data_IF_615716285856
#
_entry.id   IF_615716285856
#
_cell.length_a   1.000
_cell.length_b   1.000
_cell.length_c   1.000
_cell.angle_alpha   90.00
_cell.angle_beta   90.00
_cell.angle_gamma   90.00
#
_symmetry.space_group_name_H-M   'P 1'
#
loop_
_entity.id
_entity.type
_entity.pdbx_description
1 polymer ?
#
# COMPACT_ATOMS: atom_id res chain seq x y z
N UNK A 1 43.10 -50.71 -18.27
CA UNK A 1 41.94 -49.84 -17.18
C UNK A 1 41.94 -48.30 -17.39
N UNK A 2 40.94 -48.31 -17.85
CA UNK A 2 40.50 -46.34 -17.59
C UNK A 2 41.40 -45.27 -16.51
N UNK A 3 41.84 -44.54 -16.45
CA UNK A 3 42.11 -44.35 -15.33
C UNK A 3 40.76 -42.95 -14.83
N UNK A 4 40.69 -42.47 -13.76
CA UNK A 4 39.62 -42.14 -13.07
C UNK A 4 39.79 -40.53 -13.77
N UNK A 5 40.29 -39.80 -13.97
CA UNK A 5 40.28 -38.54 -15.09
C UNK A 5 39.57 -38.85 -16.56
N UNK A 6 40.05 -40.22 -16.83
CA UNK A 6 39.77 -40.40 -18.30
C UNK A 6 37.89 -40.94 -18.38
N UNK A 7 37.85 -41.59 -17.42
CA UNK A 7 36.27 -41.78 -17.16
C UNK A 7 35.40 -40.63 -16.95
N UNK A 8 36.03 -39.12 -16.30
CA UNK A 8 35.13 -38.48 -16.28
C UNK A 8 35.28 -37.72 -17.43
N UNK A 9 36.63 -37.24 -18.51
CA UNK A 9 35.64 -36.77 -19.24
C UNK A 9 35.54 -37.25 -20.42
N UNK A 10 35.08 -38.94 -20.13
CA UNK A 10 34.31 -39.30 -20.94
C UNK A 10 32.78 -39.36 -20.66
N UNK A 11 32.23 -39.03 -19.29
CA UNK A 11 31.16 -38.68 -18.75
C UNK A 11 30.81 -37.56 -19.11
N UNK A 12 31.33 -36.16 -19.55
CA UNK A 12 31.16 -34.76 -19.56
C UNK A 12 30.66 -35.18 -20.87
N UNK A 13 32.20 -35.77 -22.18
CA UNK A 13 31.86 -35.72 -23.12
C UNK A 13 30.42 -35.85 -24.07
N UNK A 14 30.12 -37.14 -23.14
CA UNK A 14 28.50 -38.15 -23.36
C UNK A 14 27.88 -36.83 -23.09
N UNK A 15 27.39 -36.24 -22.53
CA UNK A 15 26.40 -35.41 -21.51
C UNK A 15 26.56 -34.05 -22.75
N UNK A 16 27.12 -33.59 -22.78
CA UNK A 16 27.40 -32.49 -23.84
C UNK A 16 26.99 -32.71 -25.52
N UNK A 17 27.70 -33.97 -26.18
CA UNK A 17 27.59 -34.57 -27.39
C UNK A 17 25.93 -35.16 -27.30
N UNK A 18 25.31 -35.48 -26.07
CA UNK A 18 23.99 -36.12 -26.77
C UNK A 18 22.91 -35.16 -27.24
N UNK A 19 22.55 -33.76 -26.57
CA UNK A 19 21.88 -32.81 -27.10
C UNK A 19 21.67 -32.59 -28.51
N UNK A 20 22.79 -32.52 -29.31
CA UNK A 20 23.11 -32.30 -30.93
C UNK A 20 23.19 -33.49 -31.57
N UNK A 21 23.36 -34.83 -30.60
CA UNK A 21 22.72 -35.94 -31.59
C UNK A 21 21.64 -36.52 -31.57
N UNK A 22 20.75 -36.24 -30.58
CA UNK A 22 19.43 -36.42 -30.74
C UNK A 22 18.98 -35.79 -31.31
N UNK A 23 18.99 -34.50 -31.56
CA UNK A 23 18.27 -33.87 -32.00
C UNK A 23 18.42 -33.75 -33.89
N UNK A 24 19.73 -34.35 -34.10
CA UNK A 24 20.21 -34.68 -35.64
C UNK A 24 18.83 -36.01 -36.47
N UNK A 25 19.50 -36.72 -34.44
CA UNK A 25 18.70 -38.37 -35.09
C UNK A 25 17.29 -38.32 -35.22
N UNK A 26 16.47 -37.15 -34.86
CA UNK A 26 14.75 -37.19 -34.46
C UNK A 26 14.54 -38.10 -33.71
N UNK A 27 14.86 -38.18 -32.63
CA UNK A 27 14.35 -38.92 -31.40
C UNK A 27 13.85 -38.10 -30.27
N UNK A 28 13.35 -36.79 -30.69
CA UNK A 28 12.92 -35.99 -29.47
C UNK A 28 11.35 -35.83 -29.85
N UNK A 29 10.33 -36.35 -29.04
CA UNK A 29 9.29 -36.70 -29.59
C UNK A 29 8.50 -35.22 -29.38
N UNK A 30 7.27 -35.77 -30.99
CA UNK A 30 6.34 -34.49 -30.85
C UNK A 30 5.58 -33.69 -30.31
N UNK A 31 5.92 -32.36 -30.55
CA UNK A 31 5.13 -31.72 -30.28
C UNK A 31 4.19 -31.38 -31.78
N UNK A 32 3.14 -32.10 -31.79
CA UNK A 32 2.39 -31.63 -32.98
C UNK A 32 1.55 -29.89 -33.14
N UNK A 33 1.86 -29.56 -34.36
CA UNK A 33 0.97 -28.50 -34.55
C UNK A 33 -0.07 -28.70 -35.00
N UNK A 34 -1.35 -29.02 -34.52
CA UNK A 34 -2.52 -28.76 -34.62
C UNK A 34 -3.72 -27.31 -34.87
N UNK A 35 -3.49 -26.45 -36.14
CA UNK A 35 -3.70 -25.49 -36.08
C UNK A 35 -5.06 -26.07 -35.51
N UNK A 36 -6.22 -25.21 -34.93
CA UNK A 36 -7.68 -24.76 -34.85
C UNK A 36 -7.57 -23.83 -34.44
N UNK A 37 -8.38 -22.84 -35.38
CA UNK A 37 -8.97 -21.70 -35.15
C UNK A 37 -9.97 -21.71 -33.80
N UNK A 38 -10.09 -21.38 -32.39
CA UNK A 38 -10.45 -20.55 -31.57
C UNK A 38 -9.93 -19.26 -31.21
N UNK A 39 -10.31 -18.22 -31.21
CA UNK A 39 -10.93 -16.93 -30.69
C UNK A 39 -11.15 -17.21 -28.90
N UNK A 40 -10.48 -18.11 -28.14
CA UNK A 40 -11.46 -18.08 -27.02
C UNK A 40 -10.69 -17.02 -26.58
N UNK A 41 -11.52 -15.77 -26.08
CA UNK A 41 -11.12 -14.90 -25.02
C UNK A 41 -10.83 -15.33 -24.27
N UNK A 42 -9.74 -14.72 -23.27
CA UNK A 42 -9.36 -15.35 -21.88
C UNK A 42 -10.68 -14.83 -21.07
N UNK A 43 -11.40 -16.20 -20.54
CA UNK A 43 -12.49 -16.34 -20.02
C UNK A 43 -12.05 -15.29 -18.53
N UNK A 44 -12.60 -14.26 -18.64
CA UNK A 44 -12.40 -13.93 -17.54
C UNK A 44 -13.54 -13.99 -16.47
N UNK A 45 -13.09 -14.62 -15.39
CA UNK A 45 -13.15 -14.96 -14.18
C UNK A 45 -14.44 -14.02 -13.40
N UNK A 46 -15.66 -14.02 -14.10
CA UNK A 46 -16.31 -12.78 -13.51
C UNK A 46 -16.61 -13.18 -11.81
N UNK A 47 -15.86 -12.73 -11.28
CA UNK A 47 -15.71 -12.34 -9.79
C UNK A 47 -17.08 -11.24 -9.37
N UNK A 48 -17.87 -11.76 -8.84
CA UNK A 48 -19.00 -10.83 -8.57
C UNK A 48 -17.70 -9.73 -7.67
N UNK A 49 -18.81 -8.34 -8.12
CA UNK A 49 -17.93 -7.26 -7.60
C UNK A 49 -18.36 -6.93 -6.29
N UNK A 50 -17.78 -6.47 -5.08
CA UNK A 50 -18.29 -6.58 -3.84
C UNK A 50 -19.14 -5.32 -4.01
N UNK A 51 -20.15 -5.21 -3.50
CA UNK A 51 -21.34 -4.33 -3.02
C UNK A 51 -20.31 -3.04 -2.27
N UNK A 52 -20.31 -2.27 -3.21
CA UNK A 52 -20.02 -1.02 -2.90
C UNK A 52 -21.11 -0.17 -2.45
N UNK A 53 -20.87 1.04 -1.63
CA UNK A 53 -21.83 1.70 -1.25
C UNK A 53 -21.20 3.63 -1.10
N UNK A 54 -22.09 4.36 -1.59
CA UNK A 54 -21.52 5.82 -0.95
C UNK A 54 -21.39 6.06 0.46
N UNK A 55 -22.05 5.68 1.16
CA UNK A 55 -21.28 5.37 2.71
C UNK A 55 -19.91 5.04 3.14
N UNK A 56 -19.68 3.86 2.47
CA UNK A 56 -18.08 3.69 2.70
C UNK A 56 -17.01 3.91 1.70
N UNK A 57 -17.72 4.38 -0.01
CA UNK A 57 -16.60 4.28 -0.76
C UNK A 57 -17.12 5.37 -1.34
N UNK A 58 -15.86 6.44 -2.06
CA UNK A 58 -15.97 7.43 -2.50
C UNK A 58 -16.23 6.93 -4.69
N UNK A 59 -17.44 6.60 -5.05
CA UNK A 59 -18.00 6.46 -6.00
C UNK A 59 -18.25 7.36 -6.99
N UNK A 60 -17.43 7.42 -8.62
CA UNK A 60 -17.58 8.41 -9.26
C UNK A 60 -18.90 9.05 -9.76
N UNK A 61 -19.14 10.30 -10.28
CA UNK A 61 -20.42 10.32 -10.70
C UNK A 61 -21.01 10.08 -11.72
N UNK A 62 -22.03 9.44 -12.01
CA UNK A 62 -22.65 8.74 -13.31
C UNK A 62 -23.61 9.74 -13.92
N UNK A 63 -23.52 10.29 -15.22
CA UNK A 63 -24.89 10.92 -15.56
C UNK A 63 -24.99 10.43 -16.82
N UNK A 64 -26.42 10.12 -17.17
CA UNK A 64 -26.75 9.48 -17.98
C UNK A 64 -25.80 7.97 -18.73
N UNK A 65 -25.46 7.14 -17.63
CA UNK A 65 -24.52 6.17 -18.16
C UNK A 65 -23.12 6.17 -18.61
N UNK A 66 -22.43 7.49 -18.32
CA UNK A 66 -21.61 8.09 -18.65
C UNK A 66 -20.65 8.49 -17.72
N UNK A 67 -19.10 7.83 -17.34
CA UNK A 67 -18.88 8.37 -15.91
C UNK A 67 -18.37 9.67 -16.14
N UNK A 68 -18.62 11.26 -15.38
CA UNK A 68 -18.40 11.81 -15.04
C UNK A 68 -16.93 11.94 -14.25
N UNK A 69 -16.00 11.98 -15.14
CA UNK A 69 -14.79 12.18 -14.74
C UNK A 69 -14.47 13.56 -14.09
N UNK A 70 -13.48 13.82 -13.89
CA UNK A 70 -12.90 15.20 -12.86
C UNK A 70 -13.06 16.14 -13.98
N UNK A 71 -13.92 15.87 -15.31
CA UNK A 71 -14.17 17.36 -15.79
C UNK A 71 -15.23 17.79 -15.50
N UNK A 72 -14.44 19.09 -15.04
CA UNK A 72 -15.36 20.38 -14.61
C UNK A 72 -14.47 20.21 -13.03
N UNK A 73 -14.05 19.47 -12.63
CA UNK A 73 -13.51 20.20 -11.55
C UNK A 73 -11.79 20.57 -11.27
N UNK A 74 -11.82 21.82 -10.99
CA UNK A 74 -10.43 22.73 -11.18
C UNK A 74 -10.00 22.51 -10.08
N UNK A 75 -9.39 21.49 -10.12
CA UNK A 75 -7.88 21.07 -9.20
C UNK A 75 -6.84 21.53 -9.39
N UNK A 76 -5.84 21.93 -8.32
CA UNK A 76 -4.90 23.00 -8.99
C UNK A 76 -3.24 21.88 -9.23
N UNK A 77 -2.34 22.02 -10.23
CA UNK A 77 -1.80 21.44 -11.27
C UNK A 77 -1.00 20.43 -10.09
N UNK A 78 -1.04 18.96 -10.59
CA UNK A 78 -0.27 17.92 -9.92
C UNK A 78 1.34 18.32 -10.48
N UNK A 79 2.01 18.94 -9.48
CA UNK A 79 3.05 19.26 -9.60
C UNK A 79 3.47 17.98 -9.13
N UNK A 80 4.84 16.92 -9.43
CA UNK A 80 5.35 15.48 -9.08
C UNK A 80 5.76 15.95 -7.26
N UNK A 81 5.44 16.38 -6.58
CA UNK A 81 5.70 16.68 -4.98
C UNK A 81 4.73 16.25 -4.47
N UNK A 82 4.35 14.82 -4.14
CA UNK A 82 2.88 14.57 -3.20
C UNK A 82 3.04 15.78 -1.97
N UNK A 83 2.10 17.05 -2.60
CA UNK A 83 1.95 17.82 -1.53
C UNK A 83 0.56 17.75 -1.68
N UNK A 84 -0.18 17.25 -0.01
CA UNK A 84 -1.81 17.43 0.06
C UNK A 84 -1.75 18.54 0.68
N UNK A 85 -1.64 19.73 -0.22
CA UNK A 85 -2.11 20.88 0.21
C UNK A 85 -3.29 21.59 0.27
N UNK A 86 -3.76 21.67 1.37
CA UNK A 86 -5.25 22.46 1.64
C UNK A 86 -4.86 23.76 2.01
N UNK A 87 -5.63 24.43 1.28
CA UNK A 87 -5.34 25.76 1.65
C UNK A 87 -6.24 25.92 2.97
N UNK A 88 -7.62 24.98 3.43
CA UNK A 88 -8.11 25.29 4.49
C UNK A 88 -7.45 24.23 5.83
N UNK A 89 -7.53 24.37 6.42
CA UNK A 89 -7.37 23.04 7.13
C UNK A 89 -8.71 21.80 7.19
N UNK A 90 -8.23 20.56 6.87
CA UNK A 90 -8.76 19.48 7.04
C UNK A 90 -9.46 19.25 8.33
N UNK A 91 -9.58 20.45 9.87
CA UNK A 91 -9.90 20.28 11.18
C UNK A 91 -11.35 20.44 10.70
N UNK A 92 -12.54 19.71 11.04
CA UNK A 92 -13.33 20.04 11.60
C UNK A 92 -14.52 19.84 12.87
N UNK A 93 -13.90 20.93 13.39
CA UNK A 93 -13.95 20.62 14.88
C UNK A 93 -15.42 19.87 15.64
N UNK A 94 -16.36 20.03 15.05
CA UNK A 94 -17.61 18.95 15.54
C UNK A 94 -18.00 17.97 14.74
N UNK A 95 -17.21 17.58 14.16
CA UNK A 95 -17.31 15.68 13.44
C UNK A 95 -16.68 14.78 14.17
N UNK A 96 -15.20 15.17 15.08
CA UNK A 96 -14.85 14.04 15.54
C UNK A 96 -15.53 13.60 16.45
N UNK A 97 -15.47 11.82 16.32
CA UNK A 97 -16.07 11.05 17.82
C UNK A 97 -14.68 9.86 17.85
N UNK A 98 -14.78 9.54 19.32
CA UNK A 98 -13.72 8.71 20.04
C UNK A 98 -13.70 7.43 19.01
N UNK A 99 -12.53 6.57 18.61
CA UNK A 99 -11.97 5.83 17.71
C UNK A 99 -12.65 4.85 18.30
N UNK A 100 -12.52 3.50 17.54
CA UNK A 100 -12.96 2.27 17.47
C UNK A 100 -11.70 1.30 17.01
N UNK A 101 -11.30 0.37 17.47
CA UNK A 101 -10.57 -1.21 17.18
C UNK A 101 -11.81 -1.93 16.69
N UNK A 102 -11.67 -2.58 15.48
CA UNK A 102 -12.37 -3.78 15.00
C UNK A 102 -11.86 -5.00 15.19
N UNK A 103 -11.99 -6.25 15.29
CA UNK A 103 -11.51 -7.32 15.60
C UNK A 103 -12.78 -8.53 14.97
N UNK A 104 -12.50 -9.72 15.26
CA UNK A 104 -13.81 -10.44 15.13
C UNK A 104 -15.13 -10.51 15.93
N UNK A 105 -14.61 -9.90 17.15
CA UNK A 105 -15.49 -9.51 18.06
C UNK A 105 -16.63 -8.37 17.80
N UNK A 106 -16.48 -7.55 16.55
CA UNK A 106 -16.41 -5.84 15.90
C UNK A 106 -16.03 -4.81 16.52
N UNK A 107 -16.71 -3.76 16.55
CA UNK A 107 -15.88 -2.75 16.53
C UNK A 107 -16.28 -2.37 18.29
N UNK A 108 -14.80 -2.42 18.89
CA UNK A 108 -15.18 -1.94 20.56
C UNK A 108 -14.52 -1.02 20.96
N UNK A 109 -14.28 0.21 22.18
CA UNK A 109 -13.98 1.07 22.32
C UNK A 109 -12.53 0.71 23.07
N UNK A 110 -11.22 0.78 23.03
CA UNK A 110 -10.11 0.16 23.89
C UNK A 110 -8.73 1.39 23.41
N UNK A 111 -8.60 2.11 24.83
CA UNK A 111 -7.24 3.11 24.38
C UNK A 111 -6.15 2.59 24.50
N UNK A 112 -5.98 1.28 24.85
CA UNK A 112 -4.66 0.55 25.05
C UNK A 112 -4.11 -0.19 23.68
N UNK A 113 -5.13 -0.11 22.93
CA UNK A 113 -4.69 -0.35 21.53
C UNK A 113 -4.62 0.64 20.30
N UNK A 114 -5.80 1.68 20.93
CA UNK A 114 -5.90 2.89 20.06
C UNK A 114 -6.77 4.05 21.03
N UNK A 115 -5.84 5.44 21.53
CA UNK A 115 -6.49 6.72 21.61
C UNK A 115 -6.16 7.56 20.70
N UNK A 116 -7.39 8.12 19.81
CA UNK A 116 -7.24 8.83 19.29
C UNK A 116 -8.90 9.25 18.71
N UNK A 117 -9.22 10.53 17.61
CA UNK A 117 -10.04 10.63 17.73
C UNK A 117 -10.49 10.44 15.95
N UNK A 118 -11.70 10.42 15.06
CA UNK A 118 -12.03 9.61 13.93
C UNK A 118 -12.91 10.85 13.32
N UNK A 119 -12.74 11.35 12.00
CA UNK A 119 -14.23 12.23 11.75
C UNK A 119 -14.19 11.36 10.03
N UNK A 120 -15.45 11.14 9.61
CA UNK A 120 -15.42 11.50 8.23
C UNK A 120 -15.85 12.57 7.54
N UNK A 121 -14.64 12.47 6.71
CA UNK A 121 -14.70 14.25 5.72
C UNK A 121 -15.67 14.32 4.89
N UNK A 122 -16.68 15.21 4.83
CA UNK A 122 -17.58 15.71 4.30
C UNK A 122 -16.94 15.77 2.70
N UNK A 123 -17.75 15.42 1.40
CA UNK A 123 -17.06 14.86 0.45
C UNK A 123 -17.81 16.23 -0.59
N UNK A 124 -16.50 17.24 -0.23
CA UNK A 124 -16.43 18.73 -1.08
C UNK A 124 -15.82 18.24 -2.48
N UNK A 125 -15.84 19.55 -3.08
CA UNK A 125 -14.85 19.31 -4.51
C UNK A 125 -13.42 19.23 -3.92
N UNK A 126 -12.84 19.68 -2.95
CA UNK A 126 -11.27 19.06 -2.10
C UNK A 126 -10.85 18.21 -1.72
N UNK A 127 -11.91 17.76 -1.50
CA UNK A 127 -12.24 16.15 -1.17
C UNK A 127 -12.22 15.69 -2.30
N UNK A 128 -12.78 15.63 -3.32
CA UNK A 128 -12.87 14.75 -4.41
C UNK A 128 -11.49 15.06 -5.62
N UNK A 129 -11.09 15.58 -5.36
CA UNK A 129 -9.83 16.33 -5.58
C UNK A 129 -8.30 15.41 -5.42
N UNK A 130 -8.50 15.72 -3.93
CA UNK A 130 -7.56 14.29 -3.16
C UNK A 130 -7.93 12.68 -3.58
N UNK A 131 -9.47 12.72 -3.69
CA UNK A 131 -9.39 11.19 -3.85
C UNK A 131 -8.94 10.90 -5.63
N UNK A 132 -9.28 11.78 -6.63
CA UNK A 132 -8.76 11.77 -7.62
C UNK A 132 -7.07 11.37 -8.30
N UNK A 133 -6.74 12.28 -7.25
CA UNK A 133 -4.96 12.46 -7.17
C UNK A 133 -4.40 11.62 -6.55
N UNK A 134 -5.33 10.60 -5.58
CA UNK A 134 -5.01 9.37 -5.08
C UNK A 134 -5.34 8.63 -5.68
N UNK A 135 -6.08 8.44 -6.92
CA UNK A 135 -6.38 7.17 -8.08
C UNK A 135 -4.91 6.98 -9.01
N UNK A 136 -4.50 8.79 -8.99
CA UNK A 136 -3.93 9.19 -10.27
C UNK A 136 -2.48 8.00 -10.04
N UNK A 137 -2.28 8.41 -8.67
CA UNK A 137 -0.77 8.11 -8.06
C UNK A 137 -0.42 6.57 -8.31
N UNK A 138 -1.50 5.89 -8.02
CA UNK A 138 -1.03 4.73 -8.38
C UNK A 138 -1.66 3.74 -9.37
N UNK A 139 -1.67 4.44 -10.73
CA UNK A 139 -1.03 4.47 -12.05
C UNK A 139 -2.98 3.51 -12.70
N UNK A 140 -4.02 4.40 -12.31
CA UNK A 140 -5.25 3.82 -12.79
C UNK A 140 -5.57 1.73 -12.96
N UNK A 141 -5.73 1.80 -11.66
CA UNK A 141 -6.30 -0.13 -12.07
C UNK A 141 -7.82 0.10 -12.19
N UNK A 142 -7.99 -1.03 -12.95
CA UNK A 142 -9.77 -1.44 -13.46
C UNK A 142 -10.05 -1.34 -12.26
N UNK A 143 -10.43 -2.12 -11.00
CA UNK A 143 -10.82 -2.48 -10.75
C UNK A 143 -10.62 -1.55 -8.84
N UNK A 144 -10.44 -0.68 -8.62
CA UNK A 144 -10.17 0.13 -7.58
C UNK A 144 -10.49 1.36 -7.13
N UNK A 145 -11.29 1.32 -6.08
CA UNK A 145 -12.04 2.37 -5.45
C UNK A 145 -11.00 2.82 -4.02
N UNK A 146 -11.30 4.77 -3.82
CA UNK A 146 -11.31 5.38 -3.00
C UNK A 146 -12.13 5.16 -1.70
N UNK A 147 -12.02 4.36 -0.67
CA UNK A 147 -13.16 4.30 0.76
C UNK A 147 -12.80 5.99 1.07
N UNK A 148 -14.06 6.41 1.36
CA UNK A 148 -14.09 7.69 2.49
C UNK A 148 -13.79 8.08 3.06
N UNK A 149 -13.24 9.11 2.85
CA UNK A 149 -11.64 9.55 3.36
C UNK A 149 -12.05 9.89 4.95
N UNK A 150 -10.91 9.56 5.96
CA UNK A 150 -11.38 10.45 7.55
C UNK A 150 -10.31 10.73 7.58
N UNK A 151 -10.43 11.47 9.06
CA UNK A 151 -9.69 11.86 9.31
C UNK A 151 -8.97 12.04 10.74
N UNK A 152 -7.67 11.84 11.33
CA UNK A 152 -7.80 11.16 12.52
C UNK A 152 -6.36 12.31 13.80
N UNK A 153 -7.15 12.65 14.79
CA UNK A 153 -6.68 13.36 15.63
C UNK A 153 -6.10 12.60 16.93
N UNK A 154 -4.86 12.94 16.85
CA UNK A 154 -4.36 12.36 18.41
C UNK A 154 -3.41 13.49 18.96
N UNK A 155 -4.05 13.28 20.46
CA UNK A 155 -3.56 14.58 21.26
C UNK A 155 -2.23 13.82 22.17
N UNK A 156 -1.97 14.27 23.09
CA UNK A 156 -0.73 13.69 24.13
C UNK A 156 -0.56 12.52 24.28
N UNK A 157 -0.51 11.44 24.39
CA UNK A 157 -0.21 10.38 24.72
C UNK A 157 -1.14 9.29 23.70
N UNK A 158 -1.85 9.82 22.28
CA UNK A 158 -2.67 9.34 21.44
C UNK A 158 -1.74 8.09 20.49
N UNK A 159 -2.36 7.55 20.41
CA UNK A 159 -1.67 6.28 19.45
C UNK A 159 -2.59 5.50 18.75
N UNK A 160 -1.98 4.35 17.51
CA UNK A 160 -2.46 3.52 17.41
C UNK A 160 -1.51 2.07 17.17
N UNK A 161 -1.58 1.19 18.33
CA UNK A 161 -0.63 0.31 17.91
C UNK A 161 -0.53 -0.48 16.50
N UNK A 162 0.48 -1.57 16.83
CA UNK A 162 0.57 -2.17 15.56
C UNK A 162 -0.38 -2.88 15.07
N UNK A 163 -0.69 -2.52 13.81
CA UNK A 163 -2.20 -3.38 12.92
C UNK A 163 -1.30 -3.66 11.39
N UNK A 164 -2.30 -4.32 10.36
CA UNK A 164 -2.56 -4.22 9.12
C UNK A 164 -3.55 -3.69 9.00
N UNK A 165 -3.33 -2.86 7.58
CA UNK A 165 -4.85 -1.83 7.03
C UNK A 165 -5.43 -3.21 6.21
N UNK A 166 -5.41 -4.17 5.91
CA UNK A 166 -5.92 -5.12 5.12
C UNK A 166 -6.27 -6.07 5.80
N UNK A 167 -7.11 -7.13 5.50
CA UNK A 167 -7.63 -8.63 6.15
C UNK A 167 -7.49 -9.35 4.78
N UNK A 168 -8.19 -10.47 5.31
CA UNK A 168 -8.14 -11.77 4.28
C UNK A 168 -8.74 -11.10 3.06
N UNK A 169 -7.99 -11.24 1.77
CA UNK A 169 -9.93 -10.68 0.44
C UNK A 169 -10.40 -11.47 0.67
N UNK A 170 -11.56 -10.18 0.65
CA UNK A 170 -12.83 -11.56 0.55
C UNK A 170 -13.43 -11.05 -1.17
N UNK A 171 -13.67 -12.34 -1.93
CA UNK A 171 -14.16 -12.46 -2.76
C UNK A 171 -12.64 -11.84 -4.38
N UNK A 172 -11.62 -11.39 -3.82
CA UNK A 172 -10.50 -11.37 -4.52
C UNK A 172 -10.48 -10.08 -4.22
N UNK A 173 -10.89 -9.18 -3.45
CA UNK A 173 -10.93 -7.69 -2.94
C UNK A 173 -10.53 -7.93 -1.71
N UNK A 174 -9.95 -6.23 -1.00
CA UNK A 174 -9.46 -5.81 -0.08
C UNK A 174 -8.84 -4.63 -0.21
N UNK A 175 -8.72 -3.85 1.18
CA UNK A 175 -7.53 -3.04 0.61
C UNK A 175 -6.33 -2.72 0.24
N UNK A 176 -5.93 -2.51 -1.22
CA UNK A 176 -4.91 -2.90 -1.57
C UNK A 176 -3.64 -1.77 -1.58
N UNK A 177 -3.88 -0.70 -1.05
CA UNK A 177 -2.97 0.30 -0.69
C UNK A 177 -3.61 1.63 0.50
N UNK A 178 -2.80 2.07 0.59
CA UNK A 178 -3.06 2.95 1.61
C UNK A 178 -2.11 4.15 1.41
N UNK A 179 -2.62 5.27 1.73
CA UNK A 179 -1.79 6.98 2.22
C UNK A 179 -1.96 7.51 3.53
N UNK A 180 -1.04 7.46 4.50
CA UNK A 180 -1.60 8.49 5.29
C UNK A 180 -0.86 9.25 5.52
N UNK A 181 -1.62 10.58 5.23
CA UNK A 181 -0.79 12.25 5.14
C UNK A 181 -1.29 12.79 6.11
N UNK A 182 -0.25 13.66 6.48
CA UNK A 182 -0.20 14.65 7.69
C UNK A 182 -0.96 15.97 7.17
N UNK A 183 -2.22 16.56 7.53
CA UNK A 183 -2.55 17.41 7.51
C UNK A 183 -2.80 18.36 8.14
N UNK A 184 -2.20 18.08 9.73
CA UNK A 184 -2.30 19.34 10.44
C UNK A 184 -1.64 18.71 11.62
N UNK A 185 -0.89 19.66 12.65
CA UNK A 185 -0.42 19.69 13.79
C UNK A 185 -0.29 20.61 15.03
N UNK A 186 -1.75 21.38 14.71
CA UNK A 186 -2.16 21.96 16.00
C UNK A 186 -1.36 23.07 16.06
N UNK A 187 -0.70 23.81 16.59
CA UNK A 187 0.09 25.27 16.87
C UNK A 187 1.05 24.80 16.38
N UNK A 188 1.75 23.81 15.80
CA UNK A 188 3.22 23.68 15.01
C UNK A 188 3.98 23.09 16.27
N UNK A 189 3.24 22.78 17.32
CA UNK A 189 4.37 22.13 18.44
C UNK A 189 4.40 20.47 18.46
N UNK A 190 3.84 19.88 17.58
CA UNK A 190 3.93 18.41 17.36
C UNK A 190 5.41 17.59 17.49
N UNK A 191 5.51 17.16 18.32
CA UNK A 191 6.54 15.82 18.71
C UNK A 191 6.13 14.44 19.21
N UNK A 192 6.77 13.77 18.64
CA UNK A 192 6.62 12.29 18.66
C UNK A 192 5.33 12.01 17.62
N UNK A 193 4.50 10.44 17.81
CA UNK A 193 3.25 10.53 16.29
C UNK A 193 4.17 10.50 14.95
N UNK A 194 5.15 9.81 15.50
CA UNK A 194 5.62 9.11 14.12
C UNK A 194 4.90 8.00 13.35
N UNK A 195 4.50 7.57 12.15
CA UNK A 195 3.92 6.13 11.33
C UNK A 195 5.34 5.41 11.44
N UNK A 196 5.58 3.90 12.09
CA UNK A 196 6.34 3.08 12.34
C UNK A 196 5.93 1.81 11.66
N UNK A 197 7.14 1.33 10.61
CA UNK A 197 7.02 0.13 9.91
C UNK A 197 7.91 -0.80 10.75
N UNK A 198 8.07 -1.31 11.31
CA UNK A 198 8.98 -2.21 11.93
C UNK A 198 9.75 -3.24 10.83
N UNK A 199 9.23 -3.98 10.29
CA UNK A 199 9.52 -5.29 9.26
C UNK A 199 10.49 -4.39 8.24
N UNK A 200 9.51 -2.82 7.73
CA UNK A 200 10.38 -2.09 6.84
C UNK A 200 11.87 -2.51 6.62
N UNK A 201 12.58 -2.75 5.46
CA UNK A 201 14.07 -2.42 5.89
C UNK A 201 14.30 -0.72 5.20
N UNK A 202 15.43 -0.46 5.78
CA UNK A 202 15.44 0.84 5.30
C UNK A 202 16.01 1.05 4.12
N UNK A 203 15.40 1.89 2.55
CA UNK A 203 15.50 1.58 1.65
C UNK A 203 16.70 2.15 0.84
N UNK A 204 17.57 2.70 1.58
CA UNK A 204 18.58 3.73 1.66
C UNK A 204 19.52 4.25 3.07
N UNK A 205 21.16 4.06 3.00
CA UNK A 205 21.74 4.85 3.90
C UNK A 205 21.87 6.26 3.23
N UNK A 206 21.17 6.64 2.14
CA UNK A 206 21.19 8.58 1.70
C UNK A 206 20.72 9.25 2.82
N UNK A 207 21.32 10.10 3.21
CA UNK A 207 21.43 11.17 3.79
C UNK A 207 19.96 12.05 3.51
N UNK A 208 19.60 12.33 2.57
CA UNK A 208 18.50 12.68 1.91
C UNK A 208 17.50 12.15 2.93
N UNK A 209 17.00 10.82 2.95
CA UNK A 209 16.00 10.17 3.87
C UNK A 209 15.96 11.38 5.20
N UNK A 210 16.96 11.44 5.90
CA UNK A 210 17.15 11.96 7.11
C UNK A 210 16.43 13.33 7.10
N UNK A 211 15.97 13.95 6.19
CA UNK A 211 14.59 15.12 6.44
C UNK A 211 13.17 13.85 6.63
N UNK A 212 13.41 13.20 6.49
CA UNK A 212 11.33 12.25 6.68
C UNK A 212 11.91 10.56 7.88
N UNK A 213 12.71 10.17 7.94
CA UNK A 213 12.71 9.51 8.57
C UNK A 213 13.88 9.67 10.51
N UNK A 214 13.05 9.39 10.98
CA UNK A 214 13.83 9.02 12.42
C UNK A 214 14.82 8.38 12.50
N UNK A 215 15.90 8.91 13.58
CA UNK A 215 16.85 7.93 13.50
C UNK A 215 18.05 7.94 12.33
N UNK A 216 17.75 8.79 11.54
CA UNK A 216 18.50 8.73 10.57
C UNK A 216 19.60 9.59 10.69
N UNK A 217 21.13 8.82 10.24
CA UNK A 217 22.30 9.90 9.92
C UNK A 217 23.88 8.95 10.52
N UNK A 218 24.34 8.98 9.81
CA UNK A 218 25.90 8.74 10.19
C UNK A 218 26.37 8.36 11.71
N UNK A 219 25.80 8.90 12.44
CA UNK A 219 26.39 9.11 14.06
C UNK A 219 26.13 7.85 14.61
N UNK A 220 27.23 7.83 15.59
CA UNK A 220 27.10 6.50 16.51
C UNK A 220 25.96 6.22 17.05
N UNK A 221 25.19 7.52 17.70
CA UNK A 221 24.03 7.52 18.00
C UNK A 221 22.92 6.83 17.28
N UNK A 222 22.94 7.14 15.96
CA UNK A 222 21.58 6.81 15.15
C UNK A 222 21.73 5.57 14.58
N UNK A 223 22.82 5.27 14.65
CA UNK A 223 23.58 3.79 14.19
C UNK A 223 23.20 2.71 14.99
N UNK A 224 23.22 3.02 16.16
CA UNK A 224 22.70 2.42 17.78
C UNK A 224 21.37 2.50 17.93
N UNK A 225 20.41 3.09 18.05
CA UNK A 225 18.78 3.78 17.89
C UNK A 225 18.39 2.52 16.26
N UNK A 226 19.11 2.82 14.95
CA UNK A 226 18.86 1.72 14.19
C UNK A 226 18.60 0.43 14.22
N UNK A 227 20.14 0.08 15.05
CA UNK A 227 20.33 -1.44 15.39
C UNK A 227 19.19 -1.92 16.69
N UNK A 228 18.94 -1.00 17.51
CA UNK A 228 18.01 -1.03 18.86
C UNK A 228 16.34 -1.35 17.88
N UNK A 229 15.83 -0.29 17.45
CA UNK A 229 14.25 -0.11 16.61
C UNK A 229 14.22 -0.96 15.94
N UNK A 230 14.83 -1.64 15.19
CA UNK A 230 13.99 -2.46 13.60
C UNK A 230 13.55 -1.59 12.90
N UNK A 231 13.42 -1.69 11.60
CA UNK A 231 12.87 -0.90 10.47
C UNK A 231 12.40 0.70 10.34
N UNK A 232 11.15 1.52 9.92
CA UNK A 232 11.39 2.79 9.61
C UNK A 232 10.51 3.61 10.39
N UNK A 233 10.59 4.73 10.50
CA UNK A 233 9.70 5.27 11.36
C UNK A 233 9.87 6.77 11.04
N UNK A 234 8.57 6.74 9.96
CA UNK A 234 8.23 8.31 9.02
C UNK A 234 8.21 9.36 10.09
N UNK A 235 8.27 10.72 10.11
CA UNK A 235 8.24 12.01 10.64
C UNK A 235 6.73 12.29 10.05
N UNK A 236 5.68 13.07 10.96
CA UNK A 236 4.86 13.65 10.59
C UNK A 236 4.53 15.20 10.33
N UNK A 237 5.44 15.26 8.96
CA UNK A 237 5.37 16.31 8.73
C UNK A 237 4.37 17.32 7.80
N UNK A 238 3.89 18.12 7.95
CA UNK A 238 2.61 18.32 7.53
C UNK A 238 2.44 18.61 6.38
N UNK A 239 1.81 18.34 5.32
CA UNK A 239 1.68 18.66 4.05
C UNK A 239 2.74 17.41 3.76
N UNK A 240 3.22 16.44 4.06
CA UNK A 240 4.00 15.40 3.12
C UNK A 240 2.65 13.96 3.43
N UNK A 241 2.86 12.75 2.90
CA UNK A 241 2.35 12.11 2.92
C UNK A 241 3.45 10.26 2.39
N UNK A 242 3.11 9.39 3.33
CA UNK A 242 3.55 7.54 2.72
C UNK A 242 2.66 7.20 2.20
N UNK A 243 2.86 6.44 1.41
CA UNK A 243 2.12 5.64 0.60
C UNK A 243 2.66 4.04 0.22
N UNK A 244 1.83 3.08 0.52
CA UNK A 244 2.25 1.81 0.18
C UNK A 244 1.44 1.11 -0.07
N UNK A 245 1.78 0.08 -1.03
CA UNK A 245 1.18 -1.52 -1.31
C UNK A 245 1.09 -2.58 -0.20
N UNK A 246 -0.32 -3.10 0.33
CA UNK A 246 -0.85 -4.11 1.25
C UNK A 246 -0.96 -5.45 0.75
N UNK A 247 -0.91 -5.47 -0.91
CA UNK A 247 -0.63 -7.25 -1.15
C UNK A 247 0.49 -6.91 -2.49
N UNK A 248 1.10 -7.90 -2.57
CA UNK A 248 1.88 -8.58 -4.05
C UNK A 248 1.17 -8.27 -5.27
N UNK A 249 0.76 -7.88 -6.05
CA UNK A 249 0.34 -8.14 -6.82
C UNK A 249 0.98 -9.48 -8.12
N UNK A 250 1.71 -9.80 -7.86
CA UNK A 250 2.41 -11.37 -8.41
C UNK A 250 2.14 -12.67 -7.76
N UNK A 251 1.26 -13.20 -7.50
CA UNK A 251 0.65 -14.68 -7.31
C UNK A 251 1.49 -15.16 -6.99
N UNK A 252 1.93 -15.41 -5.65
CA UNK A 252 2.75 -16.44 -5.60
C UNK A 252 2.51 -17.64 -6.48
N UNK A 253 3.53 -18.88 -6.03
CA UNK A 253 3.40 -20.47 -5.93
C UNK A 253 1.53 -20.46 -5.89
N UNK A 254 1.25 -21.26 -6.70
CA UNK A 254 -0.28 -21.63 -6.53
C UNK A 254 -1.56 -20.36 -6.65
N UNK A 255 -1.08 -19.56 -7.35
CA UNK A 255 -1.95 -17.88 -8.07
C UNK A 255 -2.26 -17.38 -6.47
N UNK A 256 -1.86 -17.22 -4.84
CA UNK A 256 -2.36 -17.06 -3.90
C UNK A 256 -1.77 -15.79 -3.69
N UNK A 257 -2.70 -14.31 -3.82
CA UNK A 257 -1.99 -13.06 -3.34
C UNK A 257 -1.74 -12.67 -1.86
N UNK A 258 -0.59 -12.90 -1.45
CA UNK A 258 -0.05 -12.44 -0.46
C UNK A 258 0.20 -10.86 0.26
N UNK A 259 -0.57 -10.56 1.42
CA UNK A 259 -0.27 -9.14 1.90
C UNK A 259 1.19 -9.16 2.31
N UNK A 260 1.75 -8.13 1.95
CA UNK A 260 2.85 -7.64 2.84
C UNK A 260 3.29 -7.86 3.71
N UNK A 261 4.27 -8.72 4.45
CA UNK A 261 4.64 -8.34 6.03
C UNK A 261 4.93 -7.22 6.80
N UNK A 262 6.18 -6.68 5.41
CA UNK A 262 6.71 -5.30 5.83
C UNK A 262 5.17 -3.98 5.71
N UNK A 263 4.29 -4.25 5.36
CA UNK A 263 3.17 -3.30 5.79
C UNK A 263 2.53 -3.06 7.42
N UNK A 264 2.99 -3.83 7.91
CA UNK A 264 2.43 -3.96 9.68
C UNK A 264 3.16 -2.51 9.78
N UNK A 265 2.35 -1.90 10.62
CA UNK A 265 2.18 -0.48 11.03
C UNK A 265 1.82 -0.04 12.64
N UNK A 266 2.32 1.03 12.87
CA UNK A 266 2.05 2.05 13.82
C UNK A 266 1.63 3.45 13.93
N UNK A 267 0.77 3.92 14.54
CA UNK A 267 1.02 5.13 14.99
C UNK A 267 1.38 5.60 16.62
N UNK A 268 2.86 5.83 16.97
CA UNK A 268 3.77 6.20 18.12
C UNK A 268 2.88 7.09 18.44
N UNK A 269 2.98 7.12 19.83
CA UNK A 269 2.36 8.10 20.65
C UNK A 269 2.87 9.52 20.61
N UNK A 270 2.36 10.46 20.87
CA UNK A 270 2.39 11.97 20.47
C UNK A 270 2.80 12.28 21.79
N UNK A 271 4.01 12.72 21.34
CA UNK A 271 4.68 13.34 23.24
C UNK A 271 4.03 15.03 23.92
N UNK A 272 3.97 15.53 22.45
CA UNK A 272 3.68 16.70 22.84
C UNK A 272 2.77 17.81 21.24
N UNK A 273 1.86 18.24 21.79
CA UNK A 273 1.01 18.89 20.49
C UNK A 273 -0.32 18.18 19.83
N UNK A 274 -0.75 18.36 18.92
CA UNK A 274 -1.96 17.72 18.27
C UNK A 274 -1.20 16.67 16.47
N UNK A 275 -1.17 15.67 16.47
CA UNK A 275 -0.95 15.15 14.74
C UNK A 275 -2.73 14.93 14.43
N UNK A 276 -2.56 15.23 13.42
CA UNK A 276 -4.05 15.45 12.44
C UNK A 276 -3.54 14.34 11.47
N UNK A 277 -4.03 13.60 11.21
CA UNK A 277 -3.48 12.08 9.35
C UNK A 277 -4.75 12.27 8.86
N UNK A 278 -4.96 11.65 7.67
CA UNK A 278 -5.94 11.61 6.66
C UNK A 278 -5.40 10.34 6.72
N UNK A 279 -6.07 8.98 6.40
CA UNK A 279 -6.15 8.14 5.68
C UNK A 279 -6.90 8.23 4.14
N UNK A 280 -6.51 7.81 3.51
CA UNK A 280 -6.89 7.39 2.06
C UNK A 280 -6.59 6.01 2.21
N UNK A 281 -7.60 5.48 2.00
CA UNK A 281 -7.45 3.54 1.46
C UNK A 281 -8.17 3.72 0.06
N UNK A 282 -7.42 2.69 -0.53
CA UNK A 282 -8.16 2.11 -2.00
C UNK A 282 -8.07 0.38 -1.87
N UNK A 283 -9.51 0.34 -1.87
CA UNK A 283 -10.28 -0.74 -2.00
C UNK A 283 -10.35 -1.40 -3.28
N UNK A 284 -10.10 -2.52 -3.91
CA UNK A 284 -9.74 -3.04 -4.96
C UNK A 284 -9.33 -4.84 -4.95
N UNK A 285 -9.69 -4.92 -6.22
CA UNK A 285 -8.95 -6.09 -6.70
C UNK A 285 -7.35 -6.64 -6.39
N UNK A 286 -6.83 -8.14 -5.88
CA UNK A 286 -5.74 -7.95 -4.87
C UNK A 286 -4.85 -8.81 -6.03
N UNK A 287 -5.23 -9.20 -7.29
CA UNK A 287 -4.99 -10.64 -7.98
C UNK A 287 -4.97 -9.75 -9.53
#
# INVERSE_FOLDING_TARGET
MLSLPQLVALCVAAMFAYDPVARLLGFGGQQQTMSSSQHGSPRSRHHHRPNLTEALHALEDVVNGTRVGVEGLRCEPDSLAVHVFSRQPLVFEPIYTPSTVTDDAGPRRDKSIRDSEVALVPRTDTVRCIEARARSLQGWRDETWIERLRVQRYHVGGHYGHHFDWMEPRMGYARVSSIMAWVGDGDGSLVGGGTEFPLLQRPSSDDRWCKFVIGCGGSDDAEKDQRRQGGVVFKPIVGNAVFWENFNPQAGPGGVVRGYEESWHAGLPVERGVKVGLNVWSYGRVD
#
